data_IF_473892950474
#
_entry.id   IF_473892950474
#
_cell.length_a   1.000
_cell.length_b   1.000
_cell.length_c   1.000
_cell.angle_alpha   90.00
_cell.angle_beta   90.00
_cell.angle_gamma   90.00
#
_symmetry.space_group_name_H-M   'P 1'
#
loop_
_entity.id
_entity.type
_entity.pdbx_description
1 polymer ?
#
# COMPACT_ATOMS: atom_id res chain seq x y z
N UNK A 1 -52.98 -7.41 -43.59
CA UNK A 1 -52.07 -7.03 -43.52
C UNK A 1 -51.62 -6.82 -41.83
N UNK A 2 -50.62 -7.64 -41.08
CA UNK A 2 -50.29 -8.00 -40.41
C UNK A 2 -49.33 -7.10 -40.02
N UNK A 3 -49.37 -5.73 -39.03
CA UNK A 3 -48.48 -4.74 -39.02
C UNK A 3 -47.11 -5.71 -38.59
N UNK A 4 -46.29 -4.90 -38.30
CA UNK A 4 -44.87 -5.60 -38.01
C UNK A 4 -44.95 -5.98 -36.61
N UNK A 5 -44.46 -6.99 -36.01
CA UNK A 5 -44.04 -7.46 -35.30
C UNK A 5 -43.54 -6.06 -34.51
N UNK A 6 -43.75 -5.51 -32.83
CA UNK A 6 -42.69 -5.05 -31.70
C UNK A 6 -41.67 -5.39 -32.24
N UNK A 7 -40.23 -4.97 -32.00
CA UNK A 7 -38.83 -5.23 -32.49
C UNK A 7 -38.80 -5.49 -31.10
N UNK A 8 -38.23 -6.40 -30.88
CA UNK A 8 -37.77 -7.25 -29.58
C UNK A 8 -36.82 -5.63 -29.11
N UNK A 9 -36.91 -5.29 -27.93
CA UNK A 9 -35.47 -3.96 -27.27
C UNK A 9 -34.98 -4.26 -26.49
N UNK A 10 -34.56 -5.87 -26.90
CA UNK A 10 -33.45 -6.24 -25.81
C UNK A 10 -31.97 -6.04 -26.51
N UNK A 11 -31.21 -4.70 -26.59
CA UNK A 11 -30.22 -4.42 -26.86
C UNK A 11 -28.87 -5.35 -26.57
N UNK A 12 -29.34 -6.01 -25.31
CA UNK A 12 -28.12 -6.93 -24.41
C UNK A 12 -27.04 -7.45 -25.16
N UNK A 13 -27.27 -8.26 -26.18
CA UNK A 13 -26.20 -8.78 -27.41
C UNK A 13 -25.42 -8.32 -27.68
N UNK A 14 -26.00 -7.15 -28.53
CA UNK A 14 -25.03 -6.04 -29.03
C UNK A 14 -24.39 -5.24 -27.57
N UNK A 15 -24.68 -4.87 -26.71
CA UNK A 15 -24.09 -4.21 -25.49
C UNK A 15 -23.04 -5.07 -25.19
N UNK A 16 -23.34 -6.61 -24.93
CA UNK A 16 -22.30 -7.40 -24.86
C UNK A 16 -21.25 -7.54 -25.89
N UNK A 17 -21.51 -7.33 -27.08
CA UNK A 17 -20.55 -7.72 -28.42
C UNK A 17 -19.50 -6.49 -28.11
N UNK A 18 -20.00 -5.49 -28.28
CA UNK A 18 -19.30 -3.93 -27.59
C UNK A 18 -18.39 -3.87 -26.45
N UNK A 19 -18.89 -4.50 -25.32
CA UNK A 19 -18.55 -4.48 -23.91
C UNK A 19 -16.84 -5.55 -24.69
N UNK A 20 -17.07 -6.38 -25.14
CA UNK A 20 -16.39 -7.75 -25.66
C UNK A 20 -15.09 -7.17 -26.41
N UNK A 21 -15.31 -6.49 -27.68
CA UNK A 21 -14.15 -5.92 -27.93
C UNK A 21 -13.78 -4.85 -27.72
N UNK A 22 -14.00 -4.00 -26.62
CA UNK A 22 -13.21 -3.15 -26.01
C UNK A 22 -12.43 -3.61 -24.76
N UNK A 23 -12.65 -5.20 -24.43
CA UNK A 23 -12.17 -5.86 -23.71
C UNK A 23 -10.65 -6.41 -24.55
N UNK A 24 -11.09 -6.59 -25.57
CA UNK A 24 -9.82 -7.02 -26.52
C UNK A 24 -9.19 -5.89 -27.00
N UNK A 25 -9.69 -5.16 -27.18
CA UNK A 25 -8.93 -3.37 -27.28
C UNK A 25 -7.58 -3.26 -26.00
N UNK A 26 -8.81 -3.03 -25.09
CA UNK A 26 -7.70 -2.72 -24.07
C UNK A 26 -6.76 -4.09 -23.11
N UNK A 27 -7.16 -5.72 -23.31
CA UNK A 27 -6.48 -6.37 -22.79
C UNK A 27 -5.09 -6.20 -24.27
N UNK A 28 -4.85 -5.52 -25.48
CA UNK A 28 -4.24 -5.31 -26.52
C UNK A 28 -2.79 -4.23 -26.21
N UNK A 29 -4.10 -2.95 -25.65
CA UNK A 29 -2.91 -1.94 -25.22
C UNK A 29 -2.18 -1.96 -23.95
N UNK A 30 -2.68 -3.09 -23.09
CA UNK A 30 -2.31 -3.42 -21.48
C UNK A 30 -2.27 -4.89 -21.53
N UNK A 31 -1.41 -5.49 -21.76
CA UNK A 31 -1.35 -7.24 -22.35
C UNK A 31 -1.66 -7.50 -20.58
N UNK A 32 -0.67 -6.81 -19.66
CA UNK A 32 -0.45 -6.97 -17.97
C UNK A 32 -1.86 -7.30 -17.33
N UNK A 33 -2.91 -6.82 -17.88
CA UNK A 33 -3.84 -6.59 -16.95
C UNK A 33 -5.26 -7.18 -17.88
N UNK A 34 -4.79 -7.95 -18.37
CA UNK A 34 -5.60 -9.40 -19.02
C UNK A 34 -6.15 -10.11 -18.35
N UNK A 35 -5.72 -10.71 -17.30
CA UNK A 35 -6.70 -11.42 -15.99
C UNK A 35 -7.69 -10.49 -16.09
N UNK A 36 -7.05 -9.25 -15.05
CA UNK A 36 -8.21 -8.63 -14.76
C UNK A 36 -9.64 -8.03 -15.32
N UNK A 37 -8.87 -8.05 -16.62
CA UNK A 37 -10.10 -7.16 -17.60
C UNK A 37 -11.12 -8.13 -17.87
N UNK A 38 -10.66 -9.51 -18.01
CA UNK A 38 -11.55 -10.54 -18.22
C UNK A 38 -12.30 -10.69 -17.12
N UNK A 39 -11.80 -10.66 -15.94
CA UNK A 39 -12.37 -10.72 -14.58
C UNK A 39 -13.58 -9.65 -13.75
N UNK A 40 -13.56 -8.79 -14.73
CA UNK A 40 -14.52 -7.36 -15.00
C UNK A 40 -16.02 -8.48 -15.40
N UNK A 41 -17.07 -8.33 -14.79
CA UNK A 41 -18.61 -8.91 -15.03
C UNK A 41 -19.46 -7.73 -15.65
N UNK A 42 -19.71 -7.42 -16.67
CA UNK A 42 -20.82 -6.90 -17.67
C UNK A 42 -22.52 -6.75 -16.84
N UNK A 43 -22.88 -5.91 -16.26
CA UNK A 43 -24.20 -5.87 -15.69
C UNK A 43 -25.24 -4.73 -16.35
N UNK A 44 -25.73 -5.42 -17.50
CA UNK A 44 -26.63 -4.48 -18.51
C UNK A 44 -27.61 -3.80 -17.62
N UNK A 45 -27.78 -2.53 -17.90
CA UNK A 45 -28.78 -1.69 -17.25
C UNK A 45 -30.41 -1.85 -18.02
N UNK A 46 -31.18 -1.46 -17.12
CA UNK A 46 -32.79 -1.13 -18.15
C UNK A 46 -32.66 -0.40 -19.22
N UNK A 47 -32.54 -0.44 -20.41
CA UNK A 47 -32.76 0.74 -21.24
C UNK A 47 -33.38 2.06 -20.89
N UNK A 48 -32.63 3.31 -20.73
CA UNK A 48 -33.89 4.49 -21.00
C UNK A 48 -34.11 4.87 -22.36
N UNK A 49 -35.50 4.33 -22.81
CA UNK A 49 -35.87 3.83 -24.79
C UNK A 49 -36.45 5.42 -24.48
N UNK A 50 -36.24 5.90 -25.83
CA UNK A 50 -36.86 7.30 -26.31
C UNK A 50 -38.66 6.82 -26.52
N UNK A 51 -39.43 7.77 -26.07
CA UNK A 51 -41.33 7.04 -26.06
C UNK A 51 -41.66 7.39 -27.79
N UNK A 52 -40.61 8.34 -28.43
CA UNK A 52 -41.06 8.93 -29.49
C UNK A 52 -40.67 7.68 -30.90
N UNK A 53 -39.61 7.10 -30.73
CA UNK A 53 -38.33 6.49 -31.75
C UNK A 53 -37.96 4.97 -31.75
N UNK A 54 -38.48 4.78 -30.07
CA UNK A 54 -38.20 3.41 -29.12
C UNK A 54 -36.53 3.24 -29.13
N UNK A 55 -35.95 4.15 -29.44
CA UNK A 55 -34.42 3.56 -29.45
C UNK A 55 -33.46 3.95 -27.87
N UNK A 56 -32.90 3.86 -27.32
CA UNK A 56 -31.70 3.88 -26.50
C UNK A 56 -31.41 5.22 -26.72
N UNK A 57 -31.74 5.84 -25.36
CA UNK A 57 -31.25 7.37 -24.95
C UNK A 57 -30.18 6.85 -24.27
N UNK A 58 -28.70 7.57 -24.78
CA UNK A 58 -27.19 7.63 -24.02
C UNK A 58 -28.02 8.37 -22.17
N UNK A 59 -27.48 7.42 -21.34
CA UNK A 59 -27.53 8.48 -20.50
C UNK A 59 -25.71 8.87 -19.64
N UNK A 60 -26.24 9.71 -19.63
CA UNK A 60 -24.71 11.18 -19.18
C UNK A 60 -24.10 10.46 -17.75
N UNK A 61 -24.78 9.87 -17.22
CA UNK A 61 -24.36 9.47 -16.00
C UNK A 61 -23.68 8.31 -15.89
N UNK A 62 -23.83 7.57 -16.66
CA UNK A 62 -23.16 6.35 -17.02
C UNK A 62 -21.92 6.23 -18.19
N UNK A 63 -21.21 7.39 -18.76
CA UNK A 63 -21.00 7.77 -20.04
C UNK A 63 -19.41 7.16 -19.60
N UNK A 64 -18.86 6.76 -18.64
CA UNK A 64 -17.80 6.34 -17.79
C UNK A 64 -18.26 4.94 -17.72
N UNK A 65 -19.20 3.92 -17.23
CA UNK A 65 -19.44 2.68 -17.44
C UNK A 65 -19.08 2.44 -15.75
N UNK A 66 -19.79 3.01 -14.90
CA UNK A 66 -19.47 2.49 -12.87
C UNK A 66 -19.13 1.33 -13.11
N UNK A 67 -17.75 1.21 -11.96
CA UNK A 67 -17.51 0.00 -11.43
C UNK A 67 -17.71 -0.16 -10.16
N UNK A 68 -18.32 -1.06 -9.70
CA UNK A 68 -18.62 -1.36 -7.82
C UNK A 68 -17.10 -2.43 -7.01
N UNK A 69 -17.26 -2.59 -6.45
CA UNK A 69 -16.04 -3.06 -5.51
C UNK A 69 -16.17 -4.88 -5.67
N UNK A 70 -17.53 -5.21 -6.30
CA UNK A 70 -17.33 -6.70 -6.69
C UNK A 70 -17.22 -6.88 -7.96
N UNK A 71 -16.41 -5.70 -8.92
CA UNK A 71 -15.83 -6.30 -10.02
C UNK A 71 -17.01 -6.15 -11.25
N UNK A 72 -18.20 -5.63 -10.93
CA UNK A 72 -19.29 -5.62 -11.74
C UNK A 72 -19.06 -4.42 -12.26
N UNK A 73 -19.07 -3.85 -13.68
CA UNK A 73 -19.20 -2.94 -14.73
C UNK A 73 -20.74 -2.45 -15.39
N UNK A 74 -21.23 -1.65 -15.04
CA UNK A 74 -22.73 -1.40 -15.03
C UNK A 74 -22.78 -0.24 -16.52
N UNK A 75 -23.42 -1.14 -17.71
CA UNK A 75 -23.71 -1.02 -18.89
C UNK A 75 -25.15 -0.06 -19.24
N UNK A 76 -25.07 0.85 -19.61
CA UNK A 76 -26.46 1.62 -19.74
C UNK A 76 -26.25 1.73 -21.65
N UNK A 77 -27.37 0.66 -21.98
CA UNK A 77 -27.23 0.62 -23.65
C UNK A 77 -26.95 1.45 -24.36
N UNK A 78 -27.62 2.54 -24.02
CA UNK A 78 -27.73 3.93 -25.34
C UNK A 78 -26.25 4.19 -25.04
N UNK A 79 -25.40 4.66 -23.70
CA UNK A 79 -24.13 5.33 -23.82
C UNK A 79 -23.19 4.11 -24.21
N UNK A 80 -22.95 2.76 -24.28
CA UNK A 80 -22.41 1.96 -24.51
C UNK A 80 -22.66 1.46 -26.37
N UNK A 81 -23.49 1.72 -26.53
CA UNK A 81 -23.59 1.35 -27.98
C UNK A 81 -23.37 2.76 -29.02
N UNK A 82 -23.30 3.98 -27.96
CA UNK A 82 -23.35 4.97 -28.53
C UNK A 82 -21.67 5.62 -28.83
N UNK A 83 -20.42 4.86 -27.76
CA UNK A 83 -19.27 4.53 -27.21
C UNK A 83 -18.46 3.94 -28.39
N UNK A 84 -17.16 4.30 -28.89
CA UNK A 84 -16.59 3.42 -29.86
C UNK A 84 -15.78 2.64 -28.62
N UNK A 85 -15.30 1.59 -29.23
CA UNK A 85 -14.77 0.34 -28.41
C UNK A 85 -13.34 0.24 -27.94
N UNK A 86 -12.65 1.59 -28.37
CA UNK A 86 -11.18 2.25 -27.35
C UNK A 86 -11.37 3.02 -26.54
N UNK A 87 -12.68 3.71 -26.56
CA UNK A 87 -12.99 4.42 -25.37
C UNK A 87 -13.70 3.92 -24.25
N UNK A 88 -14.63 3.18 -23.97
CA UNK A 88 -15.10 1.82 -23.53
C UNK A 88 -13.95 1.13 -22.97
N UNK A 89 -13.18 0.55 -23.79
CA UNK A 89 -11.63 -0.14 -22.94
C UNK A 89 -10.81 0.77 -22.03
N UNK A 90 -10.68 2.17 -22.58
CA UNK A 90 -10.09 3.17 -21.40
C UNK A 90 -10.44 2.75 -20.22
N UNK A 91 -11.91 3.25 -20.38
CA UNK A 91 -12.46 3.34 -18.98
C UNK A 91 -12.45 1.89 -18.29
N UNK A 92 -12.35 0.64 -19.03
CA UNK A 92 -11.98 -0.46 -18.25
C UNK A 92 -10.80 -0.50 -17.30
N UNK A 93 -9.94 -0.21 -18.31
CA UNK A 93 -8.19 0.40 -17.39
C UNK A 93 -8.44 0.99 -16.54
N UNK A 94 -9.20 2.12 -16.39
CA UNK A 94 -9.19 2.89 -15.42
C UNK A 94 -9.77 2.16 -14.42
N UNK A 95 -10.94 1.80 -14.44
CA UNK A 95 -11.94 0.88 -13.28
C UNK A 95 -10.94 -0.09 -12.43
N UNK A 96 -9.96 -0.86 -13.12
CA UNK A 96 -9.16 -1.76 -12.56
C UNK A 96 -8.10 -1.08 -12.40
N UNK A 97 -8.03 -0.15 -12.36
CA UNK A 97 -6.90 1.03 -11.79
C UNK A 97 -7.36 1.14 -9.96
N UNK A 98 -9.03 1.65 -9.82
CA UNK A 98 -9.61 1.76 -8.91
C UNK A 98 -9.91 0.93 -8.05
N UNK A 99 -10.15 -0.66 -8.71
CA UNK A 99 -10.35 -1.91 -7.60
C UNK A 99 -9.17 -2.39 -7.38
N UNK A 100 -8.01 -2.29 -8.43
CA UNK A 100 -6.75 -3.33 -7.70
C UNK A 100 -5.94 -2.12 -6.80
N UNK A 101 -6.48 -0.80 -6.57
CA UNK A 101 -5.79 0.09 -5.69
C UNK A 101 -6.75 0.18 -4.49
N UNK A 102 -7.85 -0.73 -4.32
CA UNK A 102 -8.68 -0.63 -3.31
C UNK A 102 -9.13 1.08 -2.88
N UNK A 103 -9.11 1.56 -3.87
CA UNK A 103 -9.50 3.40 -4.13
C UNK A 103 -11.13 3.20 -2.82
N UNK A 104 -12.11 2.74 -2.92
CA UNK A 104 -13.00 2.34 -1.93
C UNK A 104 -12.88 2.12 -0.74
N UNK A 105 -12.10 1.45 0.12
CA UNK A 105 -11.03 1.05 1.26
C UNK A 105 -10.47 2.57 1.81
N UNK A 106 -9.90 3.20 0.79
CA UNK A 106 -8.76 4.09 1.20
C UNK A 106 -9.56 5.45 1.47
N UNK A 107 -10.89 5.52 0.81
CA UNK A 107 -11.67 6.60 1.05
C UNK A 107 -11.86 7.34 2.37
N UNK A 108 -11.80 8.44 2.50
CA UNK A 108 -11.70 9.08 3.82
C UNK A 108 -13.49 9.12 3.72
N UNK A 109 -14.45 8.91 3.04
CA UNK A 109 -15.61 9.24 2.90
C UNK A 109 -16.43 7.62 3.56
N UNK A 110 -17.07 7.86 4.72
CA UNK A 110 -18.00 6.86 6.02
C UNK A 110 -19.13 6.50 4.81
N UNK A 111 -18.79 4.65 4.92
CA UNK A 111 -19.86 4.14 3.58
C UNK A 111 -21.43 4.38 4.21
N UNK A 112 -21.31 5.07 5.42
CA UNK A 112 -23.00 5.61 6.23
C UNK A 112 -23.17 6.98 5.75
N UNK A 113 -22.55 7.75 5.26
CA UNK A 113 -22.76 8.44 4.53
C UNK A 113 -23.63 8.39 3.60
N UNK A 114 -24.42 9.42 3.91
CA UNK A 114 -25.90 9.05 2.72
C UNK A 114 -25.56 11.00 1.60
N UNK A 115 -25.08 9.95 0.94
CA UNK A 115 -24.39 10.34 -0.55
C UNK A 115 -25.00 10.12 -1.41
N UNK A 116 -26.18 10.19 -2.06
CA UNK A 116 -26.60 9.85 -3.14
C UNK A 116 -25.41 9.42 -4.60
N UNK A 117 -24.50 9.95 -5.17
CA UNK A 117 -23.98 9.93 -6.03
C UNK A 117 -22.39 10.16 -6.01
N UNK A 118 -21.39 9.96 -6.96
CA UNK A 118 -19.83 10.08 -6.55
C UNK A 118 -20.22 11.36 -6.86
N UNK A 119 -20.82 11.89 -8.01
CA UNK A 119 -20.74 13.35 -8.79
C UNK A 119 -20.92 14.15 -7.50
N UNK A 120 -21.71 14.41 -6.64
CA UNK A 120 -21.62 14.91 -5.07
C UNK A 120 -22.93 16.30 -5.79
N UNK A 121 -23.86 16.35 -5.05
CA UNK A 121 -25.02 17.19 -4.81
C UNK A 121 -24.53 18.38 -3.58
N UNK A 122 -24.77 19.12 -4.13
CA UNK A 122 -24.70 20.35 -2.87
C UNK A 122 -24.58 20.56 -1.52
N UNK A 123 -23.65 19.60 -0.50
CA UNK A 123 -24.01 18.89 0.48
C UNK A 123 -22.45 18.68 0.95
N UNK A 124 -22.02 19.35 2.48
CA UNK A 124 -20.95 18.61 3.21
C UNK A 124 -19.95 17.47 2.87
N UNK A 125 -20.69 15.84 2.87
CA UNK A 125 -20.43 14.81 2.86
C UNK A 125 -20.11 14.07 1.31
N UNK A 126 -20.82 14.83 0.63
CA UNK A 126 -21.05 15.08 -0.90
C UNK A 126 -19.68 15.64 -1.42
N UNK A 127 -18.86 16.78 -0.96
CA UNK A 127 -18.01 17.38 -1.07
C UNK A 127 -16.60 16.87 -0.73
N UNK A 128 -16.89 15.93 0.28
CA UNK A 128 -15.28 14.88 -0.11
C UNK A 128 -15.47 13.74 -0.70
N UNK A 129 -16.34 13.75 -0.70
CA UNK A 129 -16.55 11.88 -2.39
C UNK A 129 -15.87 12.60 -3.58
N UNK A 130 -16.33 13.74 -3.72
CA UNK A 130 -16.19 14.39 -4.83
C UNK A 130 -14.63 14.79 -4.92
N UNK A 131 -14.07 15.21 -3.77
CA UNK A 131 -12.48 15.21 -4.13
C UNK A 131 -11.82 14.11 -4.09
N UNK A 132 -12.60 13.15 -3.42
CA UNK A 132 -11.90 12.17 -3.43
C UNK A 132 -11.76 11.27 -4.62
N UNK A 133 -13.34 11.47 -5.62
CA UNK A 133 -13.23 10.74 -7.04
C UNK A 133 -12.13 11.30 -7.85
N UNK A 134 -11.88 12.89 -7.60
CA UNK A 134 -11.01 13.50 -8.54
C UNK A 134 -9.57 13.34 -8.30
N UNK A 135 -9.26 12.87 -6.78
CA UNK A 135 -7.96 12.48 -6.11
C UNK A 135 -7.29 10.95 -7.19
N UNK A 136 -8.34 10.10 -6.78
CA UNK A 136 -8.15 8.63 -7.17
C UNK A 136 -8.31 8.42 -8.32
N UNK A 137 -9.12 9.48 -9.58
CA UNK A 137 -8.58 9.51 -11.15
C UNK A 137 -7.45 10.25 -11.45
N UNK A 138 -6.83 10.60 -10.48
CA UNK A 138 -5.42 11.77 -10.82
C UNK A 138 -4.52 10.50 -10.86
N UNK A 139 -4.87 9.40 -9.85
CA UNK A 139 -3.91 8.55 -9.41
C UNK A 139 -3.94 7.35 -10.37
N UNK A 140 -5.20 7.51 -11.20
CA UNK A 140 -5.23 5.76 -11.83
C UNK A 140 -4.85 6.36 -13.28
N UNK A 141 -5.58 7.68 -13.76
CA UNK A 141 -5.16 8.73 -15.32
C UNK A 141 -3.99 9.03 -15.11
N UNK A 142 -2.87 9.23 -14.55
CA UNK A 142 -1.50 9.06 -14.57
C UNK A 142 -0.72 8.11 -15.23
N UNK A 143 -1.03 6.89 -15.25
CA UNK A 143 -0.40 5.52 -15.99
C UNK A 143 -1.28 5.36 -16.89
N UNK A 144 -2.49 5.71 -17.36
CA UNK A 144 -3.34 5.35 -18.64
C UNK A 144 -2.57 6.70 -19.60
N UNK A 145 -2.12 7.97 -19.10
CA UNK A 145 -1.42 8.92 -20.19
C UNK A 145 -0.04 8.90 -20.04
N UNK A 146 0.70 7.89 -19.12
CA UNK A 146 1.75 7.10 -19.11
C UNK A 146 2.12 5.95 -19.98
N UNK A 147 1.13 5.22 -20.24
CA UNK A 147 1.32 4.37 -22.19
C UNK A 147 0.41 4.74 -22.90
N UNK A 148 0.34 6.39 -22.79
CA UNK A 148 0.35 7.18 -24.08
C UNK A 148 -1.26 6.88 -24.84
N UNK A 149 -2.06 6.00 -23.77
CA UNK A 149 -3.14 6.31 -24.36
C UNK A 149 -3.95 7.80 -24.77
N UNK A 150 -5.01 7.46 -25.65
CA UNK A 150 -5.66 8.91 -26.16
C UNK A 150 -6.98 9.10 -24.89
N UNK A 151 -7.08 9.96 -24.07
CA UNK A 151 -7.73 10.11 -22.72
C UNK A 151 -9.10 10.11 -23.51
N UNK A 152 -10.11 10.13 -22.64
CA UNK A 152 -11.74 10.87 -23.13
C UNK A 152 -11.51 12.37 -22.80
N UNK A 153 -12.72 12.61 -23.21
CA UNK A 153 -12.37 14.21 -23.04
C UNK A 153 -12.98 14.61 -21.39
N UNK A 154 -12.77 15.31 -20.80
CA UNK A 154 -13.37 15.56 -19.69
C UNK A 154 -12.92 14.48 -18.14
N UNK A 155 -11.59 13.84 -19.02
CA UNK A 155 -11.12 13.52 -17.85
C UNK A 155 -10.05 14.01 -16.20
N UNK A 156 -10.22 13.31 -15.42
CA UNK A 156 -9.07 14.39 -14.59
C UNK A 156 -7.78 13.25 -14.29
N UNK A 157 -6.45 14.21 -14.90
CA UNK A 157 -5.15 13.74 -14.69
C UNK A 157 -3.88 14.74 -13.97
N UNK A 158 -3.12 14.47 -13.41
CA UNK A 158 -2.68 15.20 -12.83
C UNK A 158 -1.56 16.48 -13.72
N UNK A 159 -1.65 16.02 -14.97
CA UNK A 159 -1.62 17.13 -16.00
C UNK A 159 -2.88 18.35 -16.31
N UNK A 160 -3.82 17.57 -16.11
CA UNK A 160 -5.08 18.58 -16.40
C UNK A 160 -5.33 19.22 -15.27
N UNK A 161 -4.64 19.12 -14.01
CA UNK A 161 -5.16 19.50 -12.23
C UNK A 161 -3.64 20.60 -12.72
N UNK A 162 -2.58 20.51 -13.27
CA UNK A 162 -1.26 21.19 -13.55
C UNK A 162 -0.60 20.78 -11.77
N UNK A 163 -0.88 19.52 -11.56
CA UNK A 163 -0.01 18.71 -10.49
C UNK A 163 1.35 17.92 -11.26
N UNK A 164 1.84 17.57 -9.86
CA UNK A 164 3.09 16.40 -9.92
C UNK A 164 2.54 15.33 -10.51
N UNK A 165 3.05 14.46 -11.32
CA UNK A 165 2.42 12.60 -11.57
C UNK A 165 2.93 11.86 -10.82
N UNK A 166 2.38 10.47 -10.54
CA UNK A 166 3.17 9.78 -9.75
C UNK A 166 2.99 9.44 -8.33
N UNK A 167 1.67 10.31 -7.78
CA UNK A 167 1.58 10.53 -6.34
C UNK A 167 0.18 9.65 -6.67
N UNK A 168 0.10 9.42 -5.01
CA UNK A 168 -1.54 8.44 -4.34
C UNK A 168 -2.44 9.51 -4.46
N UNK A 169 -3.47 9.16 -4.35
CA UNK A 169 -5.15 9.67 -3.99
C UNK A 169 -4.48 10.40 -3.07
N UNK A 170 -4.37 9.93 -1.55
CA UNK A 170 -4.00 10.89 -0.41
C UNK A 170 -3.37 11.69 -0.42
N UNK A 171 -2.34 11.83 -1.20
CA UNK A 171 -1.40 12.66 -1.41
C UNK A 171 -1.93 14.25 -2.82
N UNK A 172 -2.79 13.41 -3.29
CA UNK A 172 -3.50 14.46 -4.22
C UNK A 172 -4.70 15.04 -3.62
N UNK A 173 -5.23 14.44 -2.69
CA UNK A 173 -6.45 15.12 -2.15
C UNK A 173 -6.31 16.29 -1.57
N UNK A 174 -5.35 16.49 -0.79
CA UNK A 174 -5.25 17.94 0.13
C UNK A 174 -4.78 19.12 -1.34
N UNK A 175 -4.26 18.96 -2.48
CA UNK A 175 -3.61 19.83 -3.61
C UNK A 175 -4.94 19.91 -4.06
N UNK A 176 -5.95 19.09 -4.52
CA UNK A 176 -7.28 19.20 -5.06
C UNK A 176 -8.26 20.13 -3.92
N UNK A 177 -8.10 20.13 -2.58
CA UNK A 177 -8.82 20.93 -1.83
C UNK A 177 -8.32 22.47 -1.54
N UNK A 178 -6.48 22.36 -2.21
CA UNK A 178 -6.63 24.06 -2.13
C UNK A 178 -7.00 24.58 -3.70
N UNK A 179 -7.04 23.65 -4.64
CA UNK A 179 -7.25 24.25 -5.84
C UNK A 179 -9.18 24.58 -5.76
N UNK A 180 -9.75 23.44 -5.37
CA UNK A 180 -11.36 23.80 -5.28
C UNK A 180 -11.38 25.25 -4.00
N UNK A 181 -10.51 25.47 -3.44
CA UNK A 181 -10.47 26.58 -2.52
C UNK A 181 -10.07 27.98 -3.43
N UNK A 182 -9.53 27.66 -4.37
CA UNK A 182 -8.96 29.17 -5.22
C UNK A 182 -10.04 29.05 -6.60
N UNK A 183 -10.41 27.97 -6.59
CA UNK A 183 -11.91 28.14 -7.78
C UNK A 183 -12.70 28.75 -7.16
N UNK A 184 -13.27 28.68 -6.20
CA UNK A 184 -14.21 29.22 -5.29
C UNK A 184 -13.86 30.92 -5.09
N UNK A 185 -13.38 31.67 -5.23
CA UNK A 185 -12.77 32.82 -5.87
C UNK A 185 -13.06 33.33 -7.12
N UNK A 186 -12.95 32.79 -8.00
CA UNK A 186 -13.11 33.39 -9.08
C UNK A 186 -12.37 32.59 -10.26
N UNK A 187 -12.25 31.27 -9.64
CA UNK A 187 -11.59 30.47 -11.21
C UNK A 187 -12.72 29.77 -12.00
N UNK A 188 -12.31 28.58 -12.85
CA UNK A 188 -12.69 27.85 -13.78
C UNK A 188 -12.65 26.49 -13.50
N UNK A 189 -14.07 26.31 -13.59
CA UNK A 189 -14.24 24.95 -12.85
C UNK A 189 -13.53 23.31 -13.45
N UNK A 190 -12.99 22.43 -12.90
CA UNK A 190 -11.72 21.93 -13.44
C UNK A 190 -11.97 20.89 -14.02
N UNK A 191 -13.75 20.10 -14.07
CA UNK A 191 -14.17 19.53 -15.48
C UNK A 191 -15.29 18.98 -14.53
N UNK A 192 -16.02 18.70 -15.43
CA UNK A 192 -17.94 18.21 -15.35
C UNK A 192 -17.14 16.57 -14.34
N UNK A 193 -17.89 16.34 -13.24
CA UNK A 193 -17.76 14.81 -12.45
C UNK A 193 -17.81 14.03 -13.26
N UNK A 194 -17.03 12.70 -13.53
CA UNK A 194 -17.48 11.55 -14.19
C UNK A 194 -18.13 10.52 -12.85
N UNK A 195 -18.96 9.79 -12.82
CA UNK A 195 -19.32 8.97 -11.71
C UNK A 195 -18.67 7.46 -12.02
N UNK A 196 -17.87 7.36 -11.32
CA UNK A 196 -16.56 5.93 -11.43
C UNK A 196 -17.16 4.59 -10.52
N UNK A 197 -18.46 4.89 -9.86
CA UNK A 197 -19.17 4.38 -9.07
C UNK A 197 -18.58 3.74 -7.53
N UNK A 198 -18.67 3.24 -7.44
CA UNK A 198 -18.39 2.54 -5.83
C UNK A 198 -17.08 1.91 -5.54
N UNK A 199 -16.44 1.06 -6.66
CA UNK A 199 -15.21 0.99 -6.95
C UNK A 199 -14.12 2.25 -6.96
N UNK A 200 -14.50 4.04 -6.70
CA UNK A 200 -13.90 4.64 -6.91
C UNK A 200 -14.41 5.40 -4.87
N UNK A 201 -15.18 5.27 -4.67
CA UNK A 201 -15.37 6.20 -3.42
C UNK A 201 -16.09 5.23 -1.97
N UNK A 202 -16.29 3.69 -2.33
CA UNK A 202 -17.13 2.65 -1.62
C UNK A 202 -18.35 3.27 -0.87
N UNK A 203 -18.98 3.91 -1.76
CA UNK A 203 -20.45 4.39 -2.03
C UNK A 203 -21.17 3.66 -2.65
N UNK A 204 -22.57 3.08 -2.29
CA UNK A 204 -23.61 2.26 -2.50
C UNK A 204 -24.56 2.59 -3.66
N UNK A 205 -24.64 2.24 -4.74
CA UNK A 205 -25.34 3.09 -5.77
C UNK A 205 -26.55 2.27 -5.96
N UNK A 206 -28.19 2.87 -6.58
CA UNK A 206 -29.25 2.18 -6.25
C UNK A 206 -29.41 1.42 -7.89
N UNK A 207 -28.75 1.73 -8.81
CA UNK A 207 -28.11 0.75 -9.69
C UNK A 207 -27.39 -0.46 -9.54
N UNK A 208 -26.47 -0.56 -8.24
CA UNK A 208 -25.62 -1.51 -7.99
C UNK A 208 -26.53 -2.51 -7.26
N UNK A 209 -27.35 -2.32 -6.57
CA UNK A 209 -28.73 -3.35 -5.51
C UNK A 209 -29.85 -3.78 -6.53
N UNK A 210 -30.04 -3.54 -7.79
CA UNK A 210 -30.88 -4.10 -8.61
C UNK A 210 -30.34 -4.76 -9.33
N UNK A 211 -29.00 -4.77 -9.57
CA UNK A 211 -28.71 -5.90 -10.86
C UNK A 211 -27.10 -6.47 -11.26
N UNK A 212 -26.84 -6.35 -9.71
CA UNK A 212 -25.70 -7.36 -9.20
C UNK A 212 -25.27 -8.39 -9.08
N UNK A 213 -25.35 -9.00 -9.95
CA UNK A 213 -24.84 -10.41 -9.93
C UNK A 213 -23.84 -10.99 -8.70
N UNK A 214 -23.69 -12.16 -8.66
CA UNK A 214 -22.32 -12.53 -7.54
C UNK A 214 -21.28 -11.96 -8.44
N UNK A 215 -20.70 -11.31 -7.90
CA UNK A 215 -19.41 -10.60 -8.20
C UNK A 215 -18.49 -11.22 -7.39
N UNK A 216 -16.99 -10.69 -8.02
CA UNK A 216 -16.01 -11.71 -7.43
C UNK A 216 -16.28 -11.61 -5.71
N UNK A 217 -15.61 -12.76 -5.04
CA UNK A 217 -15.66 -12.63 -3.52
C UNK A 217 -14.35 -12.00 -3.11
N UNK A 218 -14.66 -11.79 -2.13
CA UNK A 218 -12.86 -11.37 -1.30
C UNK A 218 -11.70 -11.97 -1.85
N UNK A 219 -11.85 -13.81 -1.44
CA UNK A 219 -10.69 -14.43 -1.72
C UNK A 219 -10.26 -14.25 -3.30
N UNK A 220 -11.51 -14.30 -4.30
CA UNK A 220 -11.55 -14.57 -5.60
C UNK A 220 -10.87 -12.99 -6.25
N UNK A 221 -10.83 -12.20 -5.66
CA UNK A 221 -10.30 -10.68 -5.82
C UNK A 221 -8.51 -10.92 -5.44
N UNK A 222 -8.56 -11.22 -4.52
CA UNK A 222 -7.01 -11.06 -3.61
C UNK A 222 -6.41 -11.96 -4.97
N UNK A 223 -6.30 -13.57 -4.95
CA UNK A 223 -6.03 -14.20 -6.33
C UNK A 223 -6.00 -13.42 -7.06
N UNK A 224 -6.96 -12.57 -7.82
CA UNK A 224 -6.71 -12.13 -9.52
C UNK A 224 -5.76 -11.13 -9.16
N UNK A 225 -5.50 -10.16 -8.22
CA UNK A 225 -4.75 -9.14 -7.85
C UNK A 225 -2.90 -9.94 -7.94
N UNK A 226 -3.16 -10.73 -7.27
CA UNK A 226 -1.59 -11.32 -6.72
C UNK A 226 -1.25 -11.95 -8.11
N UNK A 227 -1.91 -12.78 -9.00
CA UNK A 227 -1.89 -13.11 -10.13
C UNK A 227 -1.35 -11.90 -11.74
N UNK A 228 -2.01 -10.66 -11.50
CA UNK A 228 -2.03 -9.49 -12.03
C UNK A 228 -0.33 -8.99 -11.76
N UNK A 229 -0.72 -8.97 -10.28
CA UNK A 229 1.06 -8.20 -9.82
C UNK A 229 1.84 -9.52 -10.34
N UNK A 230 2.07 -10.36 -10.46
CA UNK A 230 3.02 -11.98 -10.86
C UNK A 230 2.86 -11.52 -12.03
N UNK A 231 2.42 -11.10 -12.96
CA UNK A 231 1.99 -10.89 -14.26
C UNK A 231 2.95 -9.53 -14.98
N UNK A 232 2.80 -8.83 -14.48
CA UNK A 232 3.50 -7.28 -14.39
C UNK A 232 4.77 -7.40 -13.87
N UNK A 233 5.33 -8.21 -13.03
CA UNK A 233 6.74 -8.65 -12.80
C UNK A 233 7.24 -9.21 -13.69
N UNK A 234 6.95 -10.60 -14.07
CA UNK A 234 7.21 -11.19 -15.10
C UNK A 234 7.65 -10.01 -16.95
N UNK A 235 6.74 -8.93 -17.07
CA UNK A 235 6.97 -8.45 -18.03
C UNK A 235 7.84 -7.75 -18.26
N UNK A 236 7.74 -6.52 -16.66
CA UNK A 236 9.10 -5.96 -16.52
C UNK A 236 10.14 -6.90 -16.22
N UNK A 237 10.80 -7.61 -15.97
CA UNK A 237 11.77 -8.97 -15.91
C UNK A 237 11.93 -8.61 -17.60
N UNK A 238 10.74 -9.09 -18.51
CA UNK A 238 11.27 -9.53 -19.84
C UNK A 238 11.35 -7.82 -21.00
N UNK A 239 11.70 -6.60 -20.07
CA UNK A 239 11.46 -5.14 -20.39
C UNK A 239 10.37 -4.89 -21.50
N UNK A 240 9.37 -5.50 -21.04
CA UNK A 240 7.89 -4.60 -21.80
C UNK A 240 7.88 -3.07 -21.26
N UNK A 241 7.34 -2.02 -22.29
CA UNK A 241 7.20 -1.23 -21.62
C UNK A 241 5.88 -0.66 -20.94
N UNK A 242 5.56 -0.85 -19.33
CA UNK A 242 4.72 -0.94 -18.26
C UNK A 242 4.81 0.76 -18.04
N UNK A 243 4.00 1.01 -17.34
CA UNK A 243 3.58 2.48 -16.54
C UNK A 243 4.32 2.15 -15.05
N UNK A 244 4.99 3.60 -14.78
CA UNK A 244 5.59 3.70 -13.25
C UNK A 244 4.73 2.97 -12.47
N UNK A 245 3.65 3.67 -12.47
CA UNK A 245 2.77 3.36 -11.30
C UNK A 245 2.08 1.76 -11.00
N UNK A 246 2.10 1.13 -11.94
CA UNK A 246 1.94 -0.30 -12.20
C UNK A 246 3.02 -1.55 -11.79
N UNK A 247 4.00 -0.76 -12.04
CA UNK A 247 5.24 -1.28 -11.59
C UNK A 247 5.83 -1.43 -10.00
N UNK A 248 5.60 0.13 -9.29
CA UNK A 248 4.82 0.11 -7.87
C UNK A 248 4.15 -0.58 -7.29
N UNK A 249 3.30 -0.52 -7.69
CA UNK A 249 1.93 -1.74 -7.39
C UNK A 249 1.80 -3.11 -7.19
N UNK A 250 2.50 -3.56 -8.41
CA UNK A 250 3.03 -4.93 -8.12
C UNK A 250 3.73 -5.26 -7.24
N UNK A 251 5.21 -4.59 -7.02
CA UNK A 251 5.71 -4.64 -6.28
C UNK A 251 5.84 -4.68 -5.10
N UNK A 252 4.95 -3.50 -4.50
CA UNK A 252 4.08 -3.39 -3.15
C UNK A 252 3.17 -4.71 -3.20
N UNK A 253 2.18 -4.90 -3.84
CA UNK A 253 1.08 -6.15 -3.34
C UNK A 253 2.23 -7.44 -3.16
N UNK A 254 2.90 -7.77 -4.17
CA UNK A 254 4.27 -9.15 -3.91
C UNK A 254 4.99 -9.07 -2.95
N UNK A 255 5.53 -7.67 -2.60
CA UNK A 255 6.60 -7.54 -1.66
C UNK A 255 6.15 -6.36 -1.15
N UNK A 256 4.54 -6.91 0.08
CA UNK A 256 4.18 -5.60 0.69
C UNK A 256 5.31 -5.58 2.14
N UNK A 257 5.61 -4.06 2.52
CA UNK A 257 6.55 -3.50 3.31
C UNK A 257 6.75 -4.40 4.57
N UNK A 258 7.20 -5.37 4.66
CA UNK A 258 7.19 -6.05 5.89
C UNK A 258 7.15 -5.39 7.28
N UNK A 259 6.21 -5.27 8.22
CA UNK A 259 5.94 -4.54 9.34
C UNK A 259 7.37 -5.26 10.28
N UNK A 260 8.40 -4.48 10.31
CA UNK A 260 10.02 -4.62 10.26
C UNK A 260 9.56 -5.11 12.16
N UNK A 261 8.41 -3.81 12.39
CA UNK A 261 8.46 -4.01 14.16
C UNK A 261 7.79 -5.42 14.47
N UNK A 262 6.96 -5.94 13.57
CA UNK A 262 6.45 -7.72 13.42
C UNK A 262 7.66 -8.37 13.59
N UNK A 263 8.57 -8.72 12.18
CA UNK A 263 9.43 -9.12 12.51
C UNK A 263 10.54 -9.18 13.36
N UNK A 264 10.94 -7.85 14.04
CA UNK A 264 11.90 -7.71 15.14
C UNK A 264 11.30 -7.97 16.10
N UNK A 265 9.61 -8.07 16.49
CA UNK A 265 9.39 -8.57 18.00
C UNK A 265 9.60 -9.88 17.55
N UNK A 266 9.27 -10.42 16.26
CA UNK A 266 9.30 -12.56 16.03
C UNK A 266 10.47 -12.98 16.70
N UNK A 267 11.49 -12.43 16.15
CA UNK A 267 13.23 -12.67 16.27
C UNK A 267 13.08 -12.48 17.96
N UNK A 268 13.02 -11.41 18.48
CA UNK A 268 13.13 -10.83 19.73
C UNK A 268 12.14 -11.86 20.58
N UNK A 269 11.20 -12.35 20.49
CA UNK A 269 10.19 -13.42 21.05
C UNK A 269 11.33 -15.05 20.91
N UNK A 270 11.67 -14.90 19.70
CA UNK A 270 12.52 -16.63 19.20
C UNK A 270 13.65 -16.95 20.02
N UNK A 271 14.25 -15.61 20.39
CA UNK A 271 15.92 -15.67 20.76
C UNK A 271 16.40 -15.15 21.66
N UNK A 272 15.32 -14.62 22.79
CA UNK A 272 15.16 -13.92 24.41
C UNK A 272 15.80 -15.19 25.17
N UNK A 273 16.57 -15.22 25.75
CA UNK A 273 16.32 -15.69 26.88
C UNK A 273 15.63 -15.39 28.04
N UNK A 274 15.44 -16.51 29.19
CA UNK A 274 14.14 -16.81 29.30
C UNK A 274 14.60 -16.25 31.57
N UNK A 275 13.96 -15.43 31.85
CA UNK A 275 14.53 -14.69 32.93
C UNK A 275 12.94 -15.12 33.98
N UNK A 276 13.13 -14.95 35.01
CA UNK A 276 11.96 -15.07 36.20
C UNK A 276 11.15 -13.94 35.97
N UNK A 277 9.64 -13.90 35.46
CA UNK A 277 8.71 -13.18 35.28
C UNK A 277 7.51 -13.56 35.09
N UNK A 278 5.89 -12.91 35.01
CA UNK A 278 4.62 -13.36 34.80
C UNK A 278 4.04 -13.31 33.92
N UNK A 279 5.06 -13.93 32.58
CA UNK A 279 4.89 -14.34 31.03
C UNK A 279 3.59 -15.09 30.68
N UNK A 280 5.00 -16.14 30.98
CA UNK A 280 4.47 -17.29 30.39
C UNK A 280 5.36 -18.72 31.60
N UNK A 281 4.33 -19.79 31.14
CA UNK A 281 4.78 -20.83 32.30
C UNK A 281 5.94 -21.86 31.55
N UNK A 282 7.56 -22.52 32.26
CA UNK A 282 7.88 -23.24 31.91
C UNK A 282 8.49 -24.14 33.23
N UNK A 283 8.70 -25.28 32.48
CA UNK A 283 9.29 -26.75 32.93
C UNK A 283 10.59 -26.51 33.05
N UNK A 284 11.65 -26.09 32.39
CA UNK A 284 13.15 -26.31 32.29
C UNK A 284 13.23 -25.76 33.98
N UNK A 285 12.80 -25.37 34.28
CA UNK A 285 13.36 -24.86 36.17
C UNK A 285 12.18 -25.00 36.99
N UNK A 286 11.85 -26.20 37.33
CA UNK A 286 9.98 -26.00 38.00
C UNK A 286 10.55 -24.97 39.40
N UNK A 287 9.47 -24.89 40.14
CA UNK A 287 8.81 -24.06 40.80
C UNK A 287 9.43 -24.68 41.96
N UNK A 288 10.35 -23.78 43.49
CA UNK A 288 10.34 -24.26 44.42
C UNK A 288 9.22 -24.29 44.86
N UNK A 289 8.32 -23.92 44.63
CA UNK A 289 6.73 -24.28 46.04
C UNK A 289 6.30 -25.47 45.87
N UNK A 290 6.04 -25.71 47.35
CA UNK A 290 5.68 -26.68 47.49
C UNK A 290 4.76 -27.68 46.91
N UNK A 291 5.30 -28.14 46.00
CA UNK A 291 4.31 -29.03 45.20
C UNK A 291 3.05 -29.74 46.10
N UNK A 292 1.81 -29.31 45.55
CA UNK A 292 0.70 -30.27 45.97
C UNK A 292 0.46 -31.67 45.12
N UNK A 293 -0.14 -32.98 45.98
CA UNK A 293 -0.22 -34.00 44.66
C UNK A 293 0.80 -34.38 44.19
N UNK A 294 2.29 -34.34 44.30
CA UNK A 294 3.00 -34.50 43.60
C UNK A 294 3.16 -34.23 42.17
N UNK A 295 2.39 -33.42 41.94
CA UNK A 295 2.18 -32.09 40.40
C UNK A 295 3.68 -31.15 40.29
N UNK A 296 4.60 -31.57 39.71
CA UNK A 296 5.74 -30.65 39.27
C UNK A 296 5.37 -29.20 38.73
N UNK A 297 5.35 -28.44 39.36
CA UNK A 297 4.43 -27.03 39.08
C UNK A 297 5.56 -26.16 38.26
N UNK A 298 4.83 -25.54 36.98
CA UNK A 298 5.66 -24.59 36.41
C UNK A 298 6.78 -23.57 37.19
N UNK A 299 7.77 -22.85 36.76
CA UNK A 299 7.85 -21.31 37.07
C UNK A 299 7.34 -20.44 36.00
N UNK A 300 7.00 -19.32 36.48
CA UNK A 300 6.83 -18.31 35.68
C UNK A 300 8.07 -17.73 34.97
N UNK A 301 7.98 -17.15 33.65
CA UNK A 301 9.49 -17.07 32.90
C UNK A 301 8.56 -15.96 32.24
N UNK A 302 9.85 -14.98 31.86
CA UNK A 302 9.38 -14.05 30.85
C UNK A 302 11.06 -13.56 29.81
N UNK A 303 10.37 -13.38 28.97
CA UNK A 303 11.68 -13.40 27.91
C UNK A 303 12.31 -11.81 28.44
N UNK A 304 14.27 -12.11 28.51
CA UNK A 304 14.42 -11.05 28.96
C UNK A 304 15.72 -10.82 28.42
N UNK A 305 15.72 -10.96 26.89
CA UNK A 305 16.73 -10.46 26.03
C UNK A 305 17.73 -9.24 26.41
N UNK A 306 19.11 -9.82 26.53
CA UNK A 306 20.25 -9.02 26.34
C UNK A 306 20.58 -8.22 24.92
N UNK A 307 20.23 -6.99 24.48
CA UNK A 307 19.98 -6.21 23.57
C UNK A 307 21.29 -5.34 23.34
N UNK A 308 22.26 -5.10 22.35
CA UNK A 308 22.99 -4.54 22.20
C UNK A 308 22.75 -3.56 21.10
N UNK A 309 22.93 -2.31 21.33
CA UNK A 309 22.41 -1.08 19.80
C UNK A 309 23.40 -0.82 19.48
N UNK A 310 24.21 -1.06 18.52
CA UNK A 310 25.35 -0.10 17.58
C UNK A 310 24.57 0.72 16.81
N UNK A 311 25.13 2.24 16.79
CA UNK A 311 24.23 3.18 16.32
C UNK A 311 25.72 4.42 15.50
N UNK A 312 25.52 3.68 14.05
CA UNK A 312 26.40 4.68 13.11
C UNK A 312 26.44 5.57 13.28
N UNK A 313 27.09 7.19 14.12
CA UNK A 313 27.18 8.74 14.39
C UNK A 313 28.18 9.20 13.08
N UNK A 314 27.98 8.58 12.00
CA UNK A 314 29.16 9.19 10.74
C UNK A 314 28.58 10.35 10.23
N UNK A 315 29.10 11.39 9.50
CA UNK A 315 28.25 12.32 9.33
C UNK A 315 27.00 12.44 7.81
N UNK A 316 27.23 11.16 7.42
CA UNK A 316 25.80 10.36 6.34
C UNK A 316 24.86 10.71 6.93
N UNK A 317 24.06 10.07 8.44
CA UNK A 317 23.07 10.37 9.00
C UNK A 317 22.72 11.10 10.05
N UNK A 318 21.65 11.73 9.71
CA UNK A 318 21.02 12.39 10.04
C UNK A 318 20.30 12.44 11.54
N UNK A 319 20.14 13.40 12.67
CA UNK A 319 19.79 13.05 13.64
C UNK A 319 17.94 12.88 13.79
N UNK A 320 17.38 13.45 12.68
CA UNK A 320 15.99 13.52 12.76
C UNK A 320 15.69 11.90 12.37
N UNK A 321 16.10 11.48 11.41
CA UNK A 321 16.10 9.74 11.18
C UNK A 321 16.27 8.72 12.18
N UNK A 322 17.31 9.01 12.86
CA UNK A 322 17.68 8.11 14.20
C UNK A 322 17.08 8.39 15.17
N UNK A 323 16.34 9.45 15.92
CA UNK A 323 15.25 9.87 16.57
C UNK A 323 13.97 8.84 16.29
N UNK A 324 13.46 9.05 15.51
CA UNK A 324 11.98 8.47 15.06
C UNK A 324 12.09 6.72 15.29
N UNK A 325 13.20 6.66 14.46
CA UNK A 325 13.48 4.94 14.54
C UNK A 325 13.98 4.30 15.91
N UNK A 326 14.53 5.05 16.51
CA UNK A 326 15.15 4.65 18.07
C UNK A 326 13.80 4.84 19.41
N UNK A 327 12.93 5.96 18.80
CA UNK A 327 11.67 5.66 19.78
C UNK A 327 11.47 4.17 19.44
N UNK A 328 10.75 3.73 18.54
CA UNK A 328 10.64 2.24 17.70
C UNK A 328 10.88 1.44 18.33
N UNK A 329 12.21 1.19 17.91
CA UNK A 329 12.72 0.13 18.81
C UNK A 329 13.05 0.05 19.74
N UNK A 330 13.32 0.93 20.61
CA UNK A 330 13.04 1.47 22.23
C UNK A 330 11.59 0.74 22.74
N UNK A 331 10.38 0.81 21.97
CA UNK A 331 8.90 0.67 22.01
C UNK A 331 8.82 -1.27 21.99
N UNK A 332 9.78 -1.47 20.66
CA UNK A 332 9.40 -2.97 20.76
C UNK A 332 9.83 -3.55 21.37
N UNK A 333 11.23 -3.15 21.93
CA UNK A 333 11.82 -3.50 22.75
C UNK A 333 11.44 -3.85 24.29
N UNK A 334 10.43 -2.85 24.89
CA UNK A 334 9.74 -2.13 25.66
C UNK A 334 8.37 -3.84 25.91
N UNK A 335 7.90 -3.72 24.78
CA UNK A 335 6.80 -5.18 24.83
C UNK A 335 7.38 -6.24 24.68
N UNK A 336 8.56 -6.52 24.33
CA UNK A 336 9.16 -8.10 24.19
C UNK A 336 9.87 -7.82 25.56
N UNK A 337 10.53 -6.86 25.95
CA UNK A 337 10.82 -7.34 27.58
C UNK A 337 10.65 -7.07 28.68
N UNK A 338 9.49 -5.66 28.66
CA UNK A 338 9.03 -5.84 29.96
C UNK A 338 9.64 -4.16 30.45
N UNK A 339 9.06 -3.81 31.79
CA UNK A 339 9.51 -2.61 32.21
C UNK A 339 10.96 -2.52 33.34
N UNK A 340 11.58 -3.58 33.13
CA UNK A 340 12.73 -3.67 33.93
C UNK A 340 14.16 -3.93 32.57
N UNK A 341 13.41 -3.59 31.61
CA UNK A 341 14.48 -4.07 30.34
C UNK A 341 15.60 -2.73 31.01
N UNK A 342 17.11 -3.09 29.82
CA UNK A 342 18.33 -2.50 30.04
C UNK A 342 18.51 -2.55 28.21
N UNK A 343 19.09 -1.15 27.94
CA UNK A 343 19.53 -1.55 26.73
C UNK A 343 20.85 -1.17 26.51
N UNK A 344 22.01 -1.77 26.05
CA UNK A 344 23.18 -1.18 25.91
C UNK A 344 23.14 -0.38 24.32
N UNK A 345 23.62 0.93 24.79
CA UNK A 345 23.62 1.33 23.27
C UNK A 345 25.15 1.76 23.38
N UNK A 346 25.43 1.71 21.99
CA UNK A 346 27.38 1.86 21.45
C UNK A 346 27.07 2.52 20.45
N UNK A 347 27.73 4.69 20.40
CA UNK A 347 27.83 5.20 19.23
C UNK A 347 29.12 4.50 18.81
N UNK A 348 28.90 4.65 17.42
CA UNK A 348 30.16 4.27 16.50
C UNK A 348 30.41 4.43 15.36
N UNK A 349 31.69 5.36 15.07
CA UNK A 349 32.22 5.95 13.97
C UNK A 349 33.34 4.94 13.52
N UNK A 350 34.38 5.73 13.27
CA UNK A 350 35.54 4.88 13.43
C UNK A 350 36.16 3.91 14.52
N UNK A 351 35.46 4.31 15.78
CA UNK A 351 35.81 3.55 17.18
C UNK A 351 34.31 3.57 17.69
N UNK A 352 34.78 2.39 18.15
CA UNK A 352 33.43 2.20 19.25
C UNK A 352 33.31 3.23 20.61
N UNK A 353 32.47 3.88 20.84
CA UNK A 353 32.49 5.03 21.74
C UNK A 353 31.69 4.15 22.96
N UNK A 354 32.01 5.23 24.53
CA UNK A 354 31.60 4.17 25.81
C UNK A 354 30.28 3.70 25.78
N UNK A 355 29.90 2.53 25.97
CA UNK A 355 28.67 1.64 26.22
C UNK A 355 27.93 2.33 27.37
N UNK A 356 26.38 2.38 26.93
CA UNK A 356 25.64 3.66 27.53
C UNK A 356 24.62 2.74 28.29
N UNK A 357 23.88 2.28 29.34
CA UNK A 357 23.08 1.77 29.34
C UNK A 357 21.69 2.57 30.00
N UNK A 358 20.82 2.54 28.97
CA UNK A 358 19.51 3.25 28.84
C UNK A 358 18.18 2.96 28.78
N UNK A 359 17.04 3.60 29.22
CA UNK A 359 15.95 2.80 29.39
C UNK A 359 14.78 3.54 28.31
N UNK A 360 14.96 4.97 28.24
CA UNK A 360 14.19 5.45 27.49
C UNK A 360 15.33 6.01 26.00
N UNK A 361 14.60 5.71 24.74
CA UNK A 361 15.26 7.20 23.62
C UNK A 361 15.57 7.90 23.87
N UNK A 362 14.90 8.65 24.63
CA UNK A 362 15.65 10.06 25.00
C UNK A 362 16.80 10.36 25.99
N UNK A 363 17.03 9.05 26.51
CA UNK A 363 18.41 9.26 27.48
C UNK A 363 19.33 8.96 26.45
N UNK A 364 19.48 8.51 25.08
CA UNK A 364 20.73 8.53 24.87
C UNK A 364 21.62 9.57 24.23
N UNK A 365 22.18 9.47 24.49
CA UNK A 365 23.81 10.80 23.73
C UNK A 365 24.75 10.20 23.10
N UNK A 366 23.78 10.53 21.77
CA UNK A 366 24.71 10.81 20.93
C UNK A 366 26.12 11.03 20.57
N UNK A 367 27.27 10.15 20.53
CA UNK A 367 29.09 10.52 20.54
C UNK A 367 29.23 9.96 19.23
N UNK A 368 30.16 11.26 18.18
CA UNK A 368 31.10 10.89 17.47
C UNK A 368 30.70 12.21 16.46
N UNK A 369 30.54 12.07 14.73
CA UNK A 369 30.57 12.49 13.82
C UNK A 369 31.82 12.23 12.80
N UNK A 370 32.37 11.55 12.73
CA UNK A 370 33.88 10.95 12.08
C UNK A 370 33.57 10.04 11.12
N UNK A 371 33.91 9.20 10.00
CA UNK A 371 33.63 7.92 9.02
C UNK A 371 33.39 7.23 10.62
N UNK A 372 33.01 5.73 9.59
CA UNK A 372 32.42 4.67 9.82
C UNK A 372 33.34 3.09 9.82
N UNK A 373 33.68 2.37 11.11
CA UNK A 373 33.68 0.98 10.89
C UNK A 373 32.86 -0.07 11.65
N UNK A 374 31.85 -0.42 11.35
CA UNK A 374 31.19 -1.68 12.11
C UNK A 374 31.63 -2.94 12.45
N UNK A 375 33.04 -2.88 12.28
CA UNK A 375 34.06 -3.73 13.03
C UNK A 375 33.85 -3.98 14.70
N UNK A 376 34.38 -2.40 14.51
CA UNK A 376 34.80 -1.62 16.28
C UNK A 376 33.71 -1.84 16.99
N UNK A 377 32.47 -1.30 16.69
CA UNK A 377 31.09 -1.18 16.91
C UNK A 377 30.32 -2.30 17.64
N UNK A 378 30.62 -3.50 16.25
CA UNK A 378 30.17 -5.08 16.90
C UNK A 378 31.46 -5.42 17.69
N UNK A 379 32.24 -5.75 17.58
CA UNK A 379 33.51 -6.21 18.26
C UNK A 379 32.95 -5.60 20.06
N UNK A 380 32.99 -4.12 19.93
CA UNK A 380 32.83 -3.89 21.03
C UNK A 380 31.36 -4.46 21.99
N UNK A 381 30.19 -4.18 21.34
CA UNK A 381 28.99 -5.40 21.27
C UNK A 381 29.24 -6.86 21.95
N UNK A 382 29.80 -7.28 21.09
CA UNK A 382 30.48 -8.58 21.56
C UNK A 382 31.24 -8.55 22.95
N UNK A 383 32.39 -7.73 23.62
CA UNK A 383 32.63 -7.59 24.35
C UNK A 383 32.20 -7.37 26.22
N UNK A 384 30.77 -7.32 26.38
CA UNK A 384 29.96 -6.74 26.65
C UNK A 384 29.34 -7.62 27.64
N UNK A 385 29.37 -7.61 29.28
CA UNK A 385 28.95 -8.87 29.92
C UNK A 385 27.48 -8.51 31.03
N UNK A 386 26.90 -9.49 30.60
CA UNK A 386 26.39 -10.30 29.91
C UNK A 386 26.75 -10.11 28.63
N UNK A 387 26.87 -11.05 28.00
CA UNK A 387 26.93 -10.94 26.52
C UNK A 387 25.62 -11.09 25.76
N UNK A 388 25.68 -9.51 24.87
CA UNK A 388 23.90 -9.70 24.15
C UNK A 388 23.81 -11.14 23.56
N UNK A 389 22.25 -11.54 23.43
CA UNK A 389 21.48 -12.11 22.52
C UNK A 389 21.89 -11.63 21.45
N UNK A 390 21.08 -10.39 21.15
CA UNK A 390 20.92 -9.88 19.94
C UNK A 390 21.81 -8.56 19.32
N UNK A 391 22.35 -8.29 18.70
CA UNK A 391 23.10 -6.95 18.00
C UNK A 391 22.31 -6.54 16.95
N UNK A 392 21.56 -5.18 17.11
CA UNK A 392 21.02 -4.47 16.00
C UNK A 392 22.02 -3.07 15.93
N UNK A 393 22.39 -2.69 14.75
CA UNK A 393 23.26 -2.27 13.65
C UNK A 393 22.86 -1.24 13.27
N UNK A 394 22.38 0.01 13.39
CA UNK A 394 22.09 1.41 12.59
C UNK A 394 23.10 1.92 11.78
N UNK A 395 22.98 1.77 10.80
CA UNK A 395 23.60 2.61 9.57
C UNK A 395 23.40 2.30 8.14
N UNK A 396 23.53 3.46 7.49
CA UNK A 396 22.98 3.57 6.07
C UNK A 396 23.93 2.42 5.30
N UNK A 397 24.97 1.65 5.88
CA UNK A 397 25.62 0.74 4.96
C UNK A 397 26.90 0.94 4.72
N UNK A 398 27.79 1.96 4.76
CA UNK A 398 28.65 2.57 4.22
C UNK A 398 29.69 2.28 5.00
N UNK A 399 30.09 0.93 5.53
CA UNK A 399 30.95 0.80 6.40
C UNK A 399 31.65 -0.31 6.11
N UNK A 400 32.94 -0.83 6.33
CA UNK A 400 33.79 -2.00 6.67
C UNK A 400 33.21 -2.89 7.79
N UNK A 401 32.67 -3.99 7.16
CA UNK A 401 32.14 -5.39 7.67
C UNK A 401 32.60 -6.38 8.51
N UNK A 402 32.31 -6.98 9.69
CA UNK A 402 33.18 -8.42 9.91
C UNK A 402 33.29 -9.25 8.35
N UNK A 403 34.64 -9.48 8.35
CA UNK A 403 34.50 -11.10 7.24
C UNK A 403 33.94 -12.06 7.98
N UNK A 404 33.92 -12.50 8.71
CA UNK A 404 33.56 -13.49 10.13
C UNK A 404 32.06 -13.46 10.79
N UNK A 405 31.23 -13.81 10.43
CA UNK A 405 29.96 -13.79 11.14
C UNK A 405 29.89 -14.29 12.84
N UNK A 406 29.42 -13.01 12.94
CA UNK A 406 29.47 -13.04 14.68
C UNK A 406 28.50 -14.19 15.34
N UNK A 407 29.04 -14.59 16.82
CA UNK A 407 28.62 -15.38 17.20
C UNK A 407 27.09 -15.40 17.94
N UNK A 408 26.64 -14.56 17.43
CA UNK A 408 25.64 -13.80 18.56
C UNK A 408 24.35 -13.09 16.97
N UNK A 409 23.18 -13.37 16.95
CA UNK A 409 22.66 -13.21 15.66
C UNK A 409 23.12 -11.45 16.05
N UNK A 410 22.79 -10.51 14.41
CA UNK A 410 23.18 -9.40 13.85
C UNK A 410 21.93 -9.12 13.05
N UNK A 411 21.02 -7.80 13.35
CA UNK A 411 20.35 -7.39 12.52
C UNK A 411 20.84 -6.27 12.57
N UNK A 412 20.61 -5.65 11.04
CA UNK A 412 20.57 -4.32 10.45
C UNK A 412 19.79 -3.55 9.96
N UNK A 413 19.13 -2.63 10.65
CA UNK A 413 18.67 -1.44 10.23
C UNK A 413 19.10 -0.46 8.89
N UNK A 414 18.85 -0.92 7.86
CA UNK A 414 19.91 -0.48 6.72
C UNK A 414 18.58 1.32 6.62
N UNK A 415 19.22 2.22 6.56
CA UNK A 415 18.41 3.50 6.61
C UNK A 415 18.47 3.65 5.11
N UNK A 416 17.78 3.61 4.28
CA UNK A 416 17.90 3.53 2.95
C UNK A 416 18.35 5.54 2.51
N UNK A 417 19.58 5.62 1.78
CA UNK A 417 20.21 6.44 1.51
C UNK A 417 19.23 7.65 0.40
N UNK A 418 19.53 8.75 0.67
CA UNK A 418 18.61 9.24 0.02
C UNK A 418 18.80 9.24 -1.86
N UNK A 419 18.23 9.80 -2.73
CA UNK A 419 18.14 9.68 -4.32
C UNK A 419 19.66 10.01 -4.67
N UNK A 420 20.41 8.90 -5.12
CA UNK A 420 21.41 9.31 -5.79
C UNK A 420 23.03 8.41 -5.33
N UNK A 421 22.10 7.91 -4.09
CA UNK A 421 23.70 6.86 -3.35
C UNK A 421 23.42 5.77 -3.91
N UNK A 422 24.84 5.27 -4.15
CA UNK A 422 24.89 3.27 -4.30
C UNK A 422 25.69 2.97 -3.25
N UNK A 423 25.52 2.01 -2.68
CA UNK A 423 25.61 0.88 -1.50
C UNK A 423 27.81 0.51 -2.41
N UNK A 424 28.56 0.96 -2.12
CA UNK A 424 29.64 0.43 -2.36
C UNK A 424 30.18 -0.84 -2.04
N UNK A 425 29.59 -1.08 -0.70
CA UNK A 425 29.72 -2.47 0.25
C UNK A 425 28.58 -3.08 0.43
N UNK A 426 27.48 -4.15 0.14
CA UNK A 426 26.16 -4.59 0.72
C UNK A 426 26.51 -5.38 2.02
N UNK A 427 26.06 -5.02 3.14
CA UNK A 427 25.79 -5.74 4.26
C UNK A 427 25.80 -6.81 4.07
N UNK A 428 26.99 -7.74 4.63
CA UNK A 428 27.12 -9.50 4.19
C UNK A 428 26.13 -10.58 4.21
N UNK A 429 26.27 -10.97 3.97
CA UNK A 429 25.22 -12.06 3.92
C UNK A 429 24.55 -13.10 5.03
N UNK A 430 25.44 -12.76 6.34
CA UNK A 430 25.18 -13.92 7.31
C UNK A 430 24.14 -12.99 8.07
N UNK A 431 24.60 -11.19 8.28
CA UNK A 431 23.49 -10.76 8.43
C UNK A 431 22.35 -10.27 8.01
N UNK A 432 21.02 -10.26 9.03
CA UNK A 432 19.55 -9.86 9.00
C UNK A 432 19.23 -8.39 8.66
N UNK A 433 19.15 -8.26 7.40
CA UNK A 433 19.37 -6.73 6.83
C UNK A 433 17.74 -6.37 7.07
N UNK A 434 17.22 -5.40 7.39
CA UNK A 434 15.98 -5.36 7.47
C UNK A 434 15.83 -3.06 6.63
N UNK A 435 15.20 -3.21 5.52
CA UNK A 435 15.42 -1.39 5.39
C UNK A 435 14.48 -0.56 6.29
N UNK A 436 14.51 0.23 6.36
CA UNK A 436 13.81 1.30 7.37
C UNK A 436 13.94 2.47 6.48
N UNK A 437 12.42 3.28 6.30
CA UNK A 437 11.95 3.96 5.41
C UNK A 437 12.72 4.90 5.90
N UNK A 438 13.21 5.97 5.19
CA UNK A 438 13.79 7.55 5.41
C UNK A 438 12.99 8.74 5.78
N UNK A 439 11.63 8.61 6.35
CA UNK A 439 10.73 9.07 7.31
C UNK A 439 10.00 8.03 7.75
N UNK A 440 9.95 8.59 8.96
CA UNK A 440 8.60 7.61 9.83
C UNK A 440 7.36 8.13 10.06
#
# INVERSE_FOLDING_TARGET
MTGPAPTDPDHTPEVLARFAEARLWAAAQAPYLASALFALRPVVLEPYVDEETGESVPDDDFRAFPADTRWNVHLDPGATLATAPPVVGWWLLHHIGHLVRHHATRSPVSANAPSTHATGEAGAPDSIARRWNQAADAEVNDDLEAAGLDSPAGIISPHALGLPEGRLAEEYLPLIEVLDTAHSKGGRRLAELIDCGSAADGIPHDYEDSASGDGLSETERDILELAVAREIETRSAARATIPGGWRRWASERLHPAVDWRAELGAMLRRGARQAAGRVDFSYSRPSRRPAVDSIVMPAMVAPAPEIALVIDTSGSITPAILTGFLAEVTAIIARASGPSRRLHVICCDLNAHPVQTVRRAEDIELLGGGGTDMREGIGAALALRPRPDLILVLTDGQTPWPDRRPPVPVVVGLVEPGPGYHTETPPPGWAHVIALPATA
#
